data_IF_448973714252
#
_entry.id   IF_448973714252
#
_cell.length_a   1.000
_cell.length_b   1.000
_cell.length_c   1.000
_cell.angle_alpha   90.00
_cell.angle_beta   90.00
_cell.angle_gamma   90.00
#
_symmetry.space_group_name_H-M   'P 1'
#
loop_
_entity.id
_entity.type
_entity.pdbx_description
1 polymer ?
#
# COMPACT_ATOMS: atom_id res chain seq x y z
N UNK A 1 -15.62 -12.76 -4.46
CA UNK A 1 -16.98 -12.90 -4.08
C UNK A 1 -17.34 -13.76 -2.54
N UNK A 2 -17.51 -13.91 -1.58
CA UNK A 2 -18.35 -14.40 -0.91
C UNK A 2 -19.67 -15.09 -1.35
N UNK A 3 -19.03 -16.92 -1.49
CA UNK A 3 -20.24 -17.96 -1.70
C UNK A 3 -21.36 -17.68 -1.19
N UNK A 4 -21.39 -16.86 0.42
CA UNK A 4 -22.84 -16.31 0.35
C UNK A 4 -22.60 -15.02 1.19
N UNK A 5 -24.01 -14.57 1.50
CA UNK A 5 -23.40 -12.90 2.15
C UNK A 5 -23.12 -11.82 1.68
N UNK A 6 -22.93 -10.87 2.34
CA UNK A 6 -22.49 -9.38 1.54
C UNK A 6 -21.34 -8.74 2.41
N UNK A 7 -20.18 -8.03 1.70
CA UNK A 7 -19.20 -7.52 2.55
C UNK A 7 -19.65 -6.01 2.26
N UNK A 8 -19.78 -5.58 3.35
CA UNK A 8 -20.17 -4.00 3.76
C UNK A 8 -19.28 -2.80 4.30
N UNK A 9 -18.92 -2.23 3.42
CA UNK A 9 -17.67 -1.06 3.68
C UNK A 9 -18.42 0.45 4.57
N UNK A 10 -18.85 0.76 5.44
CA UNK A 10 -19.46 1.64 5.65
C UNK A 10 -20.96 1.47 5.81
N UNK A 11 -21.34 0.89 5.46
CA UNK A 11 -22.54 0.15 5.04
C UNK A 11 -23.20 0.25 3.99
N UNK A 12 -22.20 0.53 2.86
CA UNK A 12 -22.55 -0.11 1.42
C UNK A 12 -22.04 -1.45 0.90
N UNK A 13 -22.48 -1.82 0.06
CA UNK A 13 -21.73 -3.21 -0.37
C UNK A 13 -20.77 -3.07 -1.15
N UNK A 14 -20.12 -3.41 -0.99
CA UNK A 14 -18.62 -3.45 -1.53
C UNK A 14 -18.38 -3.78 -2.99
N UNK A 15 -18.99 -4.68 -3.63
CA UNK A 15 -19.24 -4.66 -4.62
C UNK A 15 -19.86 -3.68 -5.99
N UNK A 16 -20.75 -2.64 -5.31
CA UNK A 16 -21.46 -1.41 -5.83
C UNK A 16 -20.82 -0.63 -5.30
N UNK A 17 -19.94 -0.24 -4.93
CA UNK A 17 -18.76 0.93 -4.97
C UNK A 17 -18.03 1.04 -6.27
N UNK A 18 -18.50 2.52 -6.65
CA UNK A 18 -17.27 2.93 -8.06
C UNK A 18 -16.09 3.02 -7.54
N UNK A 19 -15.36 2.50 -8.50
CA UNK A 19 -13.90 2.36 -8.77
C UNK A 19 -12.86 3.68 -7.95
N UNK A 20 -13.67 5.04 -8.78
CA UNK A 20 -13.17 6.13 -8.05
C UNK A 20 -13.75 6.47 -6.93
N UNK A 21 -14.39 5.76 -5.83
CA UNK A 21 -14.49 5.90 -4.79
C UNK A 21 -13.80 4.68 -3.68
N UNK A 22 -13.41 3.40 -4.42
CA UNK A 22 -12.54 2.49 -3.45
C UNK A 22 -11.88 3.36 -2.95
N UNK A 23 -10.44 4.16 -3.55
CA UNK A 23 -9.03 4.37 -3.05
C UNK A 23 -9.22 4.87 -1.54
N UNK A 24 -9.99 5.55 -1.97
CA UNK A 24 -10.47 6.49 -0.37
C UNK A 24 -11.25 6.21 0.46
N UNK A 25 -11.87 4.34 0.07
CA UNK A 25 -12.60 3.95 1.56
C UNK A 25 -11.49 2.59 1.81
N UNK A 26 -10.77 2.08 1.01
CA UNK A 26 -9.79 1.01 1.21
C UNK A 26 -8.89 1.23 0.45
N UNK A 27 -7.20 0.92 1.30
CA UNK A 27 -6.27 0.67 0.26
C UNK A 27 -6.02 -1.06 0.47
N UNK A 28 -5.27 -1.14 -0.43
CA UNK A 28 -4.71 -2.70 -0.50
C UNK A 28 -3.66 -3.06 -0.74
N UNK A 29 -2.34 -3.49 -0.01
CA UNK A 29 -1.13 -3.93 -0.03
C UNK A 29 -0.93 -4.91 -0.32
N UNK A 30 -0.74 -5.33 -1.41
CA UNK A 30 -0.40 -6.93 -2.18
C UNK A 30 0.63 -7.41 -2.04
N UNK A 31 0.80 -8.69 -1.94
CA UNK A 31 2.06 -9.42 -1.71
C UNK A 31 3.04 -9.47 -2.78
N UNK A 32 2.68 -9.02 -3.80
CA UNK A 32 3.51 -8.99 -5.14
C UNK A 32 2.89 -6.95 -5.62
N UNK A 33 3.89 -6.69 -5.67
CA UNK A 33 3.73 -5.27 -6.32
C UNK A 33 3.62 -5.27 -8.02
N UNK A 34 2.57 -4.72 -8.19
CA UNK A 34 1.80 -5.18 -10.07
C UNK A 34 2.59 -3.39 -10.37
N UNK A 35 3.88 -3.52 -11.08
CA UNK A 35 4.10 -2.22 -11.77
C UNK A 35 2.81 -2.21 -13.06
N UNK A 36 3.16 -0.67 -13.28
CA UNK A 36 2.75 0.21 -14.33
C UNK A 36 3.64 0.93 -15.10
N UNK A 37 3.33 0.82 -16.47
CA UNK A 37 3.82 1.48 -17.42
C UNK A 37 4.31 3.30 -16.92
N UNK A 38 5.51 3.71 -16.91
CA UNK A 38 5.69 5.06 -16.79
C UNK A 38 6.74 5.27 -15.32
N UNK A 39 6.16 6.26 -14.79
CA UNK A 39 7.15 7.26 -13.27
C UNK A 39 7.22 6.47 -12.29
N UNK A 40 8.00 6.45 -11.35
CA UNK A 40 7.93 6.12 -10.19
C UNK A 40 6.30 7.52 -9.16
N UNK A 41 5.80 8.06 -9.77
CA UNK A 41 4.54 9.17 -9.46
C UNK A 41 3.50 8.19 -9.95
N UNK A 42 3.99 7.43 -11.53
CA UNK A 42 2.84 7.23 -12.08
C UNK A 42 2.17 5.34 -11.08
N UNK A 43 3.64 4.91 -10.09
CA UNK A 43 3.35 4.29 -9.42
C UNK A 43 2.26 3.87 -8.40
N UNK A 44 2.74 5.30 -7.88
CA UNK A 44 1.71 5.46 -6.65
C UNK A 44 0.69 6.02 -7.08
N UNK A 45 0.08 7.61 -7.90
CA UNK A 45 -0.79 7.82 -8.41
C UNK A 45 -2.08 6.40 -9.12
N UNK A 46 -1.69 5.75 -10.10
CA UNK A 46 -2.02 4.83 -11.11
C UNK A 46 -2.57 5.96 -11.93
N UNK A 47 -2.12 7.12 -12.46
CA UNK A 47 -2.08 7.93 -13.34
C UNK A 47 -3.61 9.31 -12.87
N UNK A 48 -3.64 8.66 -11.37
CA UNK A 48 -4.81 9.39 -11.17
C UNK A 48 -4.14 11.20 -11.07
N UNK A 49 -4.47 12.13 -11.49
CA UNK A 49 -4.05 13.41 -11.48
C UNK A 49 -4.56 14.59 -10.45
N UNK A 50 -5.37 14.07 -9.72
CA UNK A 50 -5.87 15.03 -8.79
C UNK A 50 -5.45 14.22 -7.60
N UNK A 51 -4.03 13.79 -7.31
CA UNK A 51 -3.22 13.90 -6.08
C UNK A 51 -2.31 15.12 -6.69
N UNK A 52 -1.68 15.88 -5.33
CA UNK A 52 -0.81 16.87 -5.62
C UNK A 52 0.61 16.38 -5.58
N UNK A 53 1.88 16.67 -5.90
CA UNK A 53 3.06 16.41 -5.52
C UNK A 53 3.10 16.25 -4.40
N UNK A 54 2.72 17.11 -3.46
CA UNK A 54 3.30 16.75 -1.55
C UNK A 54 2.67 15.67 -1.63
N UNK A 55 1.05 15.58 -1.62
CA UNK A 55 0.30 14.02 -1.36
C UNK A 55 1.42 12.95 -2.00
N UNK A 56 1.65 13.08 -3.22
CA UNK A 56 2.83 11.67 -3.27
C UNK A 56 3.92 11.90 -2.61
N UNK A 57 4.60 12.98 -1.79
CA UNK A 57 5.62 12.95 -1.37
C UNK A 57 5.65 12.63 0.14
N UNK A 58 4.52 12.68 0.40
CA UNK A 58 3.48 12.34 1.69
C UNK A 58 3.40 10.77 1.91
N UNK A 59 3.08 10.25 0.85
CA UNK A 59 2.61 8.45 0.76
C UNK A 59 4.05 7.76 0.38
N UNK A 60 5.10 8.85 0.02
CA UNK A 60 6.50 7.97 -0.20
C UNK A 60 6.87 8.00 1.42
N UNK A 61 7.16 9.37 1.92
CA UNK A 61 7.60 9.41 3.41
C UNK A 61 7.32 8.13 4.04
N UNK A 62 5.70 8.07 4.28
CA UNK A 62 5.18 6.97 5.22
C UNK A 62 5.72 5.71 4.56
N UNK A 63 6.03 5.08 3.74
CA UNK A 63 6.95 4.39 3.13
C UNK A 63 8.28 4.38 3.42
N UNK A 64 8.98 5.26 3.54
CA UNK A 64 10.66 5.27 3.73
C UNK A 64 10.76 5.39 2.67
N UNK A 65 10.81 5.92 1.48
CA UNK A 65 11.00 5.93 0.25
C UNK A 65 11.34 7.16 -0.61
N UNK A 66 11.01 8.38 0.45
CA UNK A 66 11.38 9.57 -0.45
C UNK A 66 12.52 9.89 -0.86
N UNK A 67 13.63 9.72 0.60
CA UNK A 67 14.85 9.98 0.48
C UNK A 67 15.18 8.76 -0.75
N UNK A 68 15.02 8.42 -0.87
CA UNK A 68 15.54 6.89 -2.11
C UNK A 68 14.76 7.10 -3.48
N UNK A 69 13.81 7.82 -3.76
CA UNK A 69 13.40 8.37 -5.02
C UNK A 69 14.02 10.03 -5.17
N UNK A 70 14.13 10.59 -4.17
CA UNK A 70 15.22 11.71 -4.66
C UNK A 70 16.62 11.75 -5.27
N UNK A 71 16.96 10.57 -4.84
CA UNK A 71 18.47 10.17 -5.27
C UNK A 71 18.32 9.65 -6.83
N UNK A 72 17.14 9.34 -7.15
CA UNK A 72 17.24 8.88 -8.15
C UNK A 72 17.34 9.89 -9.45
N UNK A 73 17.88 9.88 -10.82
CA UNK A 73 17.74 10.94 -11.78
C UNK A 73 17.31 12.41 -12.06
N UNK A 74 16.01 11.20 -12.29
CA UNK A 74 15.20 12.18 -12.21
C UNK A 74 14.04 12.52 -10.86
N UNK A 75 14.22 11.86 -9.89
CA UNK A 75 13.14 11.90 -9.07
C UNK A 75 12.11 11.18 -9.19
N UNK A 76 11.12 11.78 -8.70
CA UNK A 76 10.01 11.12 -9.34
C UNK A 76 9.15 10.91 -10.67
N UNK A 77 10.17 11.70 -11.20
CA UNK A 77 10.02 11.81 -13.23
C UNK A 77 10.72 10.68 -13.80
N UNK A 78 11.60 9.71 -12.74
CA UNK A 78 12.16 8.72 -13.30
C UNK A 78 11.16 7.73 -13.95
N UNK A 79 11.10 7.19 -15.03
CA UNK A 79 10.88 5.93 -15.74
C UNK A 79 11.14 4.33 -15.05
N UNK A 80 10.19 4.00 -14.17
CA UNK A 80 11.14 2.85 -13.35
C UNK A 80 10.26 1.67 -14.50
N UNK A 81 11.23 0.97 -14.83
CA UNK A 81 12.11 0.16 -15.03
C UNK A 81 12.09 -1.34 -13.81
N UNK A 82 12.31 -2.37 -13.86
CA UNK A 82 12.12 -3.81 -13.68
C UNK A 82 13.58 -3.79 -11.95
N UNK A 83 14.50 -3.04 -12.48
CA UNK A 83 15.58 -2.89 -11.92
C UNK A 83 15.74 -1.79 -10.95
N UNK A 84 15.11 -0.64 -11.54
CA UNK A 84 15.49 0.25 -10.27
C UNK A 84 14.53 0.16 -8.39
N UNK A 85 14.21 -0.67 -8.28
CA UNK A 85 14.25 -0.77 -6.67
C UNK A 85 14.19 -2.49 -6.42
N UNK A 86 15.23 -2.35 -5.35
CA UNK A 86 14.44 -3.81 -4.52
C UNK A 86 13.41 -4.37 -4.47
N UNK A 87 13.49 -5.66 -4.28
CA UNK A 87 12.18 -6.22 -3.58
C UNK A 87 11.17 -5.74 -2.67
N UNK A 88 12.38 -5.52 -1.55
CA UNK A 88 11.55 -4.47 -0.36
C UNK A 88 11.53 -3.12 -0.51
N UNK A 89 12.22 -2.30 -1.55
CA UNK A 89 11.39 -1.00 -1.58
C UNK A 89 10.16 -1.49 -3.03
N UNK A 90 9.66 -2.19 -3.82
CA UNK A 90 8.55 -2.66 -4.09
C UNK A 90 7.77 -2.44 -3.06
N UNK A 91 8.09 -3.30 -2.34
CA UNK A 91 6.78 -3.29 -1.05
C UNK A 91 7.00 -2.29 -0.15
N UNK A 92 7.71 -1.55 -0.20
CA UNK A 92 7.17 -0.09 0.80
C UNK A 92 6.81 0.34 -0.69
N UNK A 93 6.95 0.44 -2.02
CA UNK A 93 5.96 1.13 -2.91
C UNK A 93 4.97 0.70 -2.90
N UNK A 94 4.29 0.01 -2.99
CA UNK A 94 2.92 -0.92 -2.70
C UNK A 94 2.54 0.44 -1.27
N UNK A 95 3.17 0.42 -0.64
CA UNK A 95 2.60 0.64 0.38
C UNK A 95 2.27 1.78 0.62
N UNK A 96 2.80 3.00 -0.35
CA UNK A 96 2.84 4.35 -0.50
C UNK A 96 1.83 4.76 -1.97
N UNK A 97 1.52 3.48 -2.67
CA UNK A 97 0.59 3.79 -3.44
C UNK A 97 -0.97 3.38 -2.76
N UNK A 98 -0.99 2.46 -1.70
CA UNK A 98 -2.52 2.22 -0.93
C UNK A 98 -2.77 3.57 0.14
N UNK A 99 -1.40 4.36 0.31
CA UNK A 99 -1.50 5.67 1.12
C UNK A 99 -2.15 6.89 0.63
N UNK A 100 -1.37 6.61 -0.61
CA UNK A 100 -1.52 8.45 -1.45
C UNK A 100 -3.14 8.94 -1.14
N UNK A 101 -4.20 7.76 -1.24
CA UNK A 101 -5.43 8.19 -1.46
C UNK A 101 -6.27 8.11 -0.08
N UNK A 102 -5.40 8.17 1.16
CA UNK A 102 -6.00 8.61 2.91
C UNK A 102 -6.92 7.82 3.05
N UNK A 103 -6.85 6.45 3.02
CA UNK A 103 -7.93 5.07 3.13
C UNK A 103 -8.26 5.25 3.91
N UNK A 104 -9.26 4.89 4.38
CA UNK A 104 -9.95 4.65 6.08
C UNK A 104 -9.65 3.29 6.69
N UNK A 105 -9.62 2.21 5.42
CA UNK A 105 -9.43 0.66 5.86
C UNK A 105 -7.87 0.51 5.34
N UNK A 106 -7.10 0.03 5.32
CA UNK A 106 -6.23 -1.38 5.11
C UNK A 106 -6.10 -2.12 4.58
N UNK A 107 -6.27 -3.30 3.90
CA UNK A 107 -5.84 -4.64 3.68
C UNK A 107 -4.89 -4.90 3.17
N UNK A 108 -3.87 -5.63 4.26
CA UNK A 108 -2.74 -6.24 4.42
C UNK A 108 -2.89 -7.60 3.64
N UNK A 109 -2.36 -8.30 2.68
CA UNK A 109 -2.14 -9.83 2.18
C UNK A 109 -0.66 -10.23 2.34
N UNK A 110 -0.40 -11.04 3.52
CA UNK A 110 0.70 -11.28 3.69
C UNK A 110 2.21 -10.92 3.37
N UNK A 111 2.90 -9.83 3.35
CA UNK A 111 3.34 -8.63 2.87
C UNK A 111 4.49 -8.83 3.65
N UNK A 112 5.12 -9.50 4.37
CA UNK A 112 6.50 -9.78 5.05
C UNK A 112 6.93 -11.18 4.59
N UNK A 113 6.61 -11.65 4.03
CA UNK A 113 6.40 -13.09 2.90
C UNK A 113 8.06 -13.19 2.46
N UNK A 114 8.98 -13.74 2.92
CA UNK A 114 10.45 -13.98 2.05
C UNK A 114 11.16 -12.77 2.00
N UNK A 115 10.70 -11.60 2.63
CA UNK A 115 12.17 -10.74 2.90
C UNK A 115 12.76 -11.05 3.76
N UNK A 116 14.17 -10.66 3.75
CA UNK A 116 15.07 -10.79 5.13
C UNK A 116 15.06 -9.75 6.47
N UNK A 117 15.54 -10.27 7.49
CA UNK A 117 15.37 -9.78 8.66
C UNK A 117 14.72 -8.00 8.38
N UNK A 118 15.96 -7.38 7.96
CA UNK A 118 16.07 -5.83 7.57
C UNK A 118 15.19 -5.00 6.94
N UNK A 119 15.11 -5.75 5.83
CA UNK A 119 13.54 -5.44 5.01
C UNK A 119 12.56 -5.62 5.24
N UNK A 120 12.32 -6.88 6.45
CA UNK A 120 11.18 -6.53 7.27
C UNK A 120 10.84 -5.72 8.14
N UNK A 121 11.81 -5.44 8.78
CA UNK A 121 11.77 -4.62 9.58
C UNK A 121 11.28 -3.38 9.56
N UNK A 122 12.02 -2.50 8.10
CA UNK A 122 11.72 -1.57 7.40
C UNK A 122 10.27 -1.32 6.76
N UNK A 123 9.37 -2.62 6.40
CA UNK A 123 8.31 -2.70 5.67
C UNK A 123 7.08 -2.76 6.86
N UNK A 124 7.65 -2.89 8.02
CA UNK A 124 6.42 -2.92 9.41
C UNK A 124 6.69 -1.71 9.97
N UNK A 125 7.62 -1.17 10.22
CA UNK A 125 7.92 0.37 10.34
C UNK A 125 6.90 0.83 9.31
N UNK A 126 7.03 0.62 8.10
CA UNK A 126 6.58 1.69 6.87
C UNK A 126 4.77 1.15 7.09
N UNK A 127 4.62 0.02 7.49
CA UNK A 127 3.19 -0.42 8.13
C UNK A 127 2.31 0.33 8.96
N UNK A 128 3.13 0.38 10.04
CA UNK A 128 3.18 1.23 10.96
C UNK A 128 2.37 2.50 11.42
N UNK A 129 3.35 3.28 10.42
CA UNK A 129 3.17 4.57 9.65
C UNK A 129 1.56 4.86 9.19
N UNK A 130 1.21 3.94 8.01
CA UNK A 130 0.28 4.15 7.40
C UNK A 130 -0.89 3.80 8.10
N UNK A 131 -0.80 2.91 9.19
CA UNK A 131 -1.81 1.91 10.07
C UNK A 131 -2.70 3.55 10.91
N UNK A 132 -1.39 4.37 10.90
CA UNK A 132 -2.04 5.54 12.11
C UNK A 132 -3.70 6.20 11.47
N UNK A 133 -4.46 6.18 13.03
CA UNK A 133 -5.70 6.51 12.57
C UNK A 133 -6.55 5.80 11.35
N UNK A 134 -6.13 4.56 10.89
CA UNK A 134 -6.49 3.64 10.08
C UNK A 134 -7.15 2.34 10.79
N UNK A 135 -8.21 2.09 10.39
CA UNK A 135 -9.01 -0.03 10.64
C UNK A 135 -7.87 -0.48 10.05
N UNK A 136 -7.51 -1.04 10.39
CA UNK A 136 -6.29 -2.47 9.61
C UNK A 136 -6.35 -3.83 9.72
N UNK A 137 -6.99 -4.79 8.52
CA UNK A 137 -7.46 -5.73 8.50
C UNK A 137 -6.08 -6.61 7.67
N UNK A 138 -5.26 -7.49 8.47
CA UNK A 138 -4.81 -8.06 7.71
C UNK A 138 -4.30 -9.55 7.52
N UNK A 139 -4.15 -10.01 6.69
CA UNK A 139 -4.14 -11.78 6.49
C UNK A 139 -2.70 -12.22 6.62
N UNK A 140 -2.65 -13.34 7.84
CA UNK A 140 -1.24 -13.51 7.92
C UNK A 140 -1.28 -15.27 8.08
N UNK A 141 -0.47 -16.04 7.63
CA UNK A 141 0.01 -17.46 8.06
C UNK A 141 0.69 -17.14 9.77
N UNK A 142 1.56 -16.19 9.68
CA UNK A 142 2.00 -16.31 11.01
C UNK A 142 1.53 -15.41 11.76
N UNK A 143 1.40 -16.30 13.10
CA UNK A 143 0.37 -15.70 14.38
C UNK A 143 1.57 -14.68 14.96
N UNK A 144 1.17 -13.47 14.92
CA UNK A 144 2.19 -12.71 15.69
C UNK A 144 1.44 -11.47 15.78
N UNK A 145 -0.13 -11.50 16.33
CA UNK A 145 -0.35 -10.20 16.83
C UNK A 145 -0.09 -9.71 17.76
N UNK A 146 0.57 -8.89 18.32
CA UNK A 146 1.13 -7.55 18.97
C UNK A 146 -0.72 -7.36 19.84
N UNK A 147 -1.41 -6.88 18.68
CA UNK A 147 -2.49 -6.05 18.82
C UNK A 147 -3.73 -6.10 17.85
N UNK A 148 -4.43 -6.70 18.67
CA UNK A 148 -5.72 -6.55 17.27
C UNK A 148 -6.75 -7.96 17.59
N UNK A 149 -8.14 -7.70 17.33
CA UNK A 149 -8.73 -9.23 17.47
C UNK A 149 -8.32 -9.81 16.39
N UNK A 150 -7.95 -11.46 16.55
CA UNK A 150 -7.82 -12.22 15.76
C UNK A 150 -8.93 -12.98 15.28
N UNK A 151 -9.45 -13.19 14.15
CA UNK A 151 -10.56 -14.06 13.77
C UNK A 151 -9.38 -15.38 13.44
N UNK A 152 -10.12 -16.49 12.95
CA UNK A 152 -9.43 -17.70 12.54
C UNK A 152 -10.48 -18.36 11.63
N UNK A 153 -10.26 -18.72 10.66
CA UNK A 153 -11.76 -19.41 9.63
C UNK A 153 -10.77 -20.87 9.41
#
# INVERSE_FOLDING_TARGET
QPGEGKVLIQGRDAFQIPEHEKRSLYGYVEQTFHRVPGTVKDQITLYDDSFTMEEVREAARIAGLDATIEQLEKGYDTICTSEIFSQGQWQLLSIARAAVAKPKLLLLDEITANLDAQTEEEVLQALKRASEGRTVISISHRVNAETGRIITF
#
